data_IF_565209466158
#
_entry.id   IF_565209466158
#
_cell.length_a   1.000
_cell.length_b   1.000
_cell.length_c   1.000
_cell.angle_alpha   90.00
_cell.angle_beta   90.00
_cell.angle_gamma   90.00
#
_symmetry.space_group_name_H-M   'P 1'
#
loop_
_entity.id
_entity.type
_entity.pdbx_description
1 polymer ?
#
# COMPACT_ATOMS: atom_id res chain seq x y z
N UNK A 1 63.95 30.44 21.07
CA UNK A 1 62.86 31.05 20.84
C UNK A 1 62.19 29.79 20.21
N UNK A 2 61.15 29.66 20.85
CA UNK A 2 60.06 28.14 19.89
C UNK A 2 58.77 28.95 19.90
N UNK A 3 58.13 28.85 18.97
CA UNK A 3 56.96 29.35 18.44
C UNK A 3 56.30 27.86 17.89
N UNK A 4 55.19 27.75 19.66
CA UNK A 4 53.99 27.11 19.49
C UNK A 4 53.11 27.29 17.99
N UNK A 5 52.49 26.70 17.14
CA UNK A 5 51.23 27.01 17.06
C UNK A 5 50.11 26.82 17.18
N UNK A 6 49.20 27.40 17.66
CA UNK A 6 48.33 27.57 18.18
C UNK A 6 46.93 26.29 17.72
N UNK A 7 46.56 25.52 17.49
CA UNK A 7 46.06 24.37 17.36
C UNK A 7 43.96 25.09 17.25
N UNK A 8 44.01 25.37 16.21
CA UNK A 8 42.44 26.32 16.40
C UNK A 8 41.44 24.83 16.01
N UNK A 9 40.82 24.50 16.82
CA UNK A 9 39.68 23.40 17.38
C UNK A 9 38.17 24.31 16.77
N UNK A 10 38.29 23.95 15.02
CA UNK A 10 36.69 24.35 14.60
C UNK A 10 35.50 23.34 15.26
N UNK A 11 34.98 23.49 16.49
CA UNK A 11 33.53 22.45 16.33
C UNK A 11 32.68 23.06 15.34
N UNK A 12 32.32 21.99 14.45
CA UNK A 12 31.62 22.11 13.38
C UNK A 12 30.29 21.69 14.42
N UNK A 13 29.81 22.16 14.74
CA UNK A 13 28.20 22.12 15.41
C UNK A 13 27.27 21.54 14.30
N UNK A 14 27.01 20.38 14.08
CA UNK A 14 26.25 19.76 12.84
C UNK A 14 24.93 20.38 13.43
N UNK A 15 24.30 21.01 12.87
CA UNK A 15 22.87 21.15 13.07
C UNK A 15 22.30 20.33 12.25
N UNK A 16 21.70 19.26 13.27
CA UNK A 16 20.84 18.22 12.54
C UNK A 16 19.68 19.23 12.36
N UNK A 17 19.40 19.42 11.19
CA UNK A 17 17.93 20.02 10.68
C UNK A 17 17.31 18.50 10.69
N UNK A 18 16.13 18.52 12.04
CA UNK A 18 15.20 17.76 12.01
C UNK A 18 13.92 17.89 10.16
N UNK A 19 14.81 17.35 9.64
CA UNK A 19 13.66 16.92 8.55
C UNK A 19 12.77 15.79 9.00
N UNK A 20 11.78 16.25 9.16
CA UNK A 20 10.70 15.14 9.06
C UNK A 20 10.58 14.01 7.70
N UNK A 21 11.91 13.96 7.56
CA UNK A 21 11.83 12.93 6.50
C UNK A 21 11.84 11.28 6.58
N UNK A 22 11.67 10.91 5.62
CA UNK A 22 11.30 9.14 5.19
C UNK A 22 12.02 8.70 6.59
N UNK A 23 11.44 8.03 7.69
CA UNK A 23 12.01 7.01 8.69
C UNK A 23 12.99 6.05 7.59
N UNK A 24 13.66 5.69 8.09
CA UNK A 24 14.27 4.15 7.87
C UNK A 24 13.08 2.67 7.51
N UNK A 25 12.65 2.26 7.14
CA UNK A 25 11.55 1.24 7.09
C UNK A 25 12.06 0.20 7.62
N UNK A 26 11.77 -0.27 8.98
CA UNK A 26 12.55 -1.57 9.93
C UNK A 26 11.25 -1.84 10.79
N UNK A 27 11.40 -3.10 11.04
CA UNK A 27 10.15 -3.91 11.52
C UNK A 27 9.80 -3.27 12.76
N UNK A 28 10.95 -2.86 13.84
CA UNK A 28 10.58 -1.99 14.91
C UNK A 28 9.57 -0.49 14.99
N UNK A 29 10.02 0.26 13.32
CA UNK A 29 9.16 1.33 13.03
C UNK A 29 7.34 0.76 12.60
N UNK A 30 7.46 -0.30 12.02
CA UNK A 30 6.02 -0.82 11.63
C UNK A 30 4.93 -1.62 13.00
N UNK A 31 6.34 -1.78 13.82
CA UNK A 31 4.83 -2.15 14.88
C UNK A 31 4.50 -0.98 15.21
N UNK A 32 2.94 -1.84 15.54
CA UNK A 32 1.78 -1.08 16.24
C UNK A 32 0.82 -1.31 15.29
N UNK A 33 -0.54 -0.03 15.68
CA UNK A 33 -1.82 0.26 14.99
C UNK A 33 -1.78 0.77 13.83
N UNK A 34 -2.07 0.61 12.44
CA UNK A 34 -2.25 1.09 11.41
C UNK A 34 -3.74 1.00 10.79
N UNK A 35 -4.34 2.39 11.20
CA UNK A 35 -5.16 2.85 10.52
C UNK A 35 -5.66 3.42 9.36
N UNK A 36 -6.61 2.34 8.44
CA UNK A 36 -6.51 3.11 6.64
C UNK A 36 -6.99 4.81 7.06
N UNK A 37 -6.73 5.60 6.23
CA UNK A 37 -6.61 6.91 6.39
C UNK A 37 -7.28 7.63 4.81
N UNK A 38 -6.28 7.13 3.70
CA UNK A 38 -7.02 7.06 2.56
C UNK A 38 -6.65 5.97 1.45
N UNK A 39 -7.24 5.70 0.57
CA UNK A 39 -7.11 4.96 -0.51
C UNK A 39 -7.29 5.04 -2.01
N UNK A 40 -6.48 5.06 -2.85
CA UNK A 40 -6.56 5.03 -4.05
C UNK A 40 -6.45 3.87 -5.07
N UNK A 41 -7.43 3.62 -5.73
CA UNK A 41 -7.62 2.44 -6.55
C UNK A 41 -7.54 2.79 -7.85
N UNK A 42 -6.20 1.90 -8.46
CA UNK A 42 -6.05 1.70 -10.33
C UNK A 42 -6.19 0.52 -10.78
N UNK A 43 -7.44 0.55 -11.84
CA UNK A 43 -7.63 -0.36 -12.84
C UNK A 43 -7.19 -0.84 -13.92
N UNK A 44 -6.61 -1.90 -14.47
CA UNK A 44 -6.73 -2.09 -15.85
C UNK A 44 -6.80 -3.48 -15.85
N UNK A 45 -6.84 -3.40 -17.61
CA UNK A 45 -7.10 -4.55 -18.42
C UNK A 45 -6.07 -4.85 -19.58
N UNK A 46 -4.91 -5.26 -19.44
CA UNK A 46 -3.61 -5.20 -20.34
C UNK A 46 -3.31 -4.00 -20.16
N UNK A 47 -2.93 -3.55 -20.53
CA UNK A 47 -2.47 -1.99 -21.17
C UNK A 47 -3.49 -0.34 -21.01
N UNK A 48 -4.65 -1.11 -20.59
CA UNK A 48 -5.77 0.13 -20.49
C UNK A 48 -6.78 -0.10 -19.59
N UNK A 49 -6.39 1.42 -19.13
CA UNK A 49 -7.75 1.89 -17.84
C UNK A 49 -8.87 0.94 -17.96
N UNK A 50 -9.13 0.58 -16.91
CA UNK A 50 -10.46 -0.32 -16.92
C UNK A 50 -11.52 0.90 -17.72
N UNK A 51 -11.58 1.91 -17.32
CA UNK A 51 -13.06 2.71 -18.10
C UNK A 51 -12.81 2.67 -19.57
N UNK A 52 -11.26 2.55 -20.38
CA UNK A 52 -11.23 2.71 -21.42
C UNK A 52 -11.43 1.41 -22.07
N UNK A 53 -11.59 0.08 -21.63
CA UNK A 53 -11.16 -0.99 -21.71
C UNK A 53 -13.11 -0.94 -21.56
N UNK A 54 -14.12 -0.62 -20.97
CA UNK A 54 -15.79 -0.81 -20.43
C UNK A 54 -15.99 0.49 -21.77
N UNK A 55 -15.35 1.44 -22.16
CA UNK A 55 -15.60 1.94 -23.32
C UNK A 55 -15.25 1.36 -24.93
N UNK A 56 -14.16 1.02 -24.78
CA UNK A 56 -13.72 0.49 -26.17
C UNK A 56 -14.38 -0.61 -26.54
N UNK A 57 -14.71 -1.78 -25.61
CA UNK A 57 -14.47 -3.08 -25.80
C UNK A 57 -16.24 -3.59 -25.79
N UNK A 58 -16.37 -3.41 -24.08
CA UNK A 58 -17.72 -3.70 -23.99
C UNK A 58 -18.81 -2.77 -24.91
N UNK A 59 -18.75 -1.50 -25.73
CA UNK A 59 -19.00 -0.91 -26.10
C UNK A 59 -20.30 0.68 -24.96
N UNK A 60 -19.49 0.35 -23.54
CA UNK A 60 -20.32 1.25 -23.11
C UNK A 60 -19.76 2.76 -23.33
N UNK A 61 -20.86 3.66 -23.28
CA UNK A 61 -20.98 4.98 -23.26
C UNK A 61 -20.08 5.65 -21.75
N UNK A 62 -19.02 6.43 -22.19
CA UNK A 62 -18.29 7.37 -21.08
C UNK A 62 -18.71 7.32 -19.60
N UNK A 63 -19.94 7.74 -19.89
CA UNK A 63 -20.53 7.86 -18.39
C UNK A 63 -21.01 7.04 -17.78
N UNK A 64 -21.39 5.96 -19.01
CA UNK A 64 -21.58 4.34 -17.99
C UNK A 64 -20.47 3.55 -17.42
N UNK A 65 -19.57 3.72 -17.89
CA UNK A 65 -18.03 3.34 -17.75
C UNK A 65 -17.56 3.62 -16.53
N UNK A 66 -17.59 5.26 -16.43
CA UNK A 66 -17.42 6.04 -15.15
C UNK A 66 -18.21 5.84 -13.82
N UNK A 67 -19.39 5.36 -14.35
CA UNK A 67 -20.33 5.23 -13.22
C UNK A 67 -20.02 3.30 -12.68
N UNK A 68 -20.01 2.41 -13.58
CA UNK A 68 -19.02 1.06 -13.21
C UNK A 68 -18.31 1.29 -12.62
N UNK A 69 -16.97 1.98 -13.01
CA UNK A 69 -15.71 2.04 -12.22
C UNK A 69 -15.97 2.60 -11.20
N UNK A 70 -16.86 3.51 -10.97
CA UNK A 70 -17.07 4.11 -9.79
C UNK A 70 -17.43 3.48 -8.54
N UNK A 71 -18.92 2.26 -9.35
CA UNK A 71 -19.05 1.35 -8.03
C UNK A 71 -17.58 0.27 -7.31
N UNK A 72 -17.09 -0.10 -8.94
CA UNK A 72 -16.02 -1.40 -8.24
C UNK A 72 -14.96 -0.56 -7.51
N UNK A 73 -14.37 0.61 -7.46
CA UNK A 73 -13.41 1.70 -6.88
C UNK A 73 -14.07 1.51 -5.16
N UNK A 74 -15.71 2.00 -5.23
CA UNK A 74 -16.35 1.73 -3.92
C UNK A 74 -16.09 0.51 -2.86
N UNK A 75 -16.45 -0.82 -3.99
CA UNK A 75 -16.45 -2.17 -3.40
C UNK A 75 -14.94 -2.23 -3.13
N UNK A 76 -13.72 -1.95 -4.08
CA UNK A 76 -12.93 -2.36 -3.39
C UNK A 76 -12.20 -1.64 -2.05
N UNK A 77 -12.31 -0.41 -2.05
CA UNK A 77 -12.18 0.66 -1.17
C UNK A 77 -13.08 0.19 0.57
N UNK A 78 -14.19 -0.18 0.30
CA UNK A 78 -14.45 -1.03 1.08
C UNK A 78 -14.20 -1.99 1.83
N UNK A 79 -13.85 -2.88 1.32
CA UNK A 79 -12.57 -4.62 1.49
C UNK A 79 -11.50 -3.72 2.01
N UNK A 80 -10.63 -2.77 1.87
CA UNK A 80 -9.45 -2.42 2.33
C UNK A 80 -9.72 -1.47 3.30
N UNK A 81 -10.71 -0.63 4.14
CA UNK A 81 -11.00 -0.08 4.99
C UNK A 81 -10.90 -0.78 6.24
N UNK A 82 -9.77 -0.44 7.22
CA UNK A 82 -9.62 -0.62 8.45
C UNK A 82 -8.42 -0.61 9.01
N UNK A 83 -8.59 -1.23 10.31
CA UNK A 83 -6.80 -1.21 10.62
C UNK A 83 -6.29 -2.46 10.33
N UNK A 84 -4.95 -2.20 10.81
CA UNK A 84 -3.95 -3.48 11.35
C UNK A 84 -3.14 -2.90 12.33
N UNK A 85 -2.98 -4.19 12.77
CA UNK A 85 -1.81 -4.27 14.03
C UNK A 85 -0.48 -5.07 13.56
N UNK A 86 0.76 -4.38 13.96
CA UNK A 86 1.67 -5.11 14.00
C UNK A 86 2.36 -5.50 15.33
N UNK A 87 2.64 -6.59 16.09
CA UNK A 87 3.09 -7.22 17.02
C UNK A 87 4.44 -7.38 17.20
N UNK A 88 4.95 -6.63 17.85
CA UNK A 88 6.50 -6.52 17.92
C UNK A 88 7.12 -8.79 18.07
N UNK A 89 6.53 -9.39 18.52
CA UNK A 89 6.25 -11.03 18.31
C UNK A 89 6.21 -11.63 17.01
N UNK A 90 6.22 -10.66 15.91
CA UNK A 90 6.25 -11.01 14.82
C UNK A 90 4.70 -11.49 14.17
N UNK A 91 3.39 -11.18 15.06
CA UNK A 91 2.03 -11.62 15.11
C UNK A 91 0.96 -10.29 14.68
N UNK A 92 0.38 -10.70 13.22
CA UNK A 92 -0.35 -9.32 13.41
C UNK A 92 -2.39 -9.82 13.62
N UNK A 93 -2.70 -8.78 13.72
CA UNK A 93 -4.31 -8.87 13.45
C UNK A 93 -4.67 -7.47 12.76
N UNK A 94 -5.82 -8.03 11.54
CA UNK A 94 -5.79 -6.89 11.00
C UNK A 94 -7.89 -6.97 11.02
N UNK A 95 -8.19 -5.83 10.87
CA UNK A 95 -9.88 -5.54 10.60
C UNK A 95 -10.11 -4.58 9.37
N UNK A 96 -10.37 -5.40 8.23
CA UNK A 96 -10.59 -4.61 7.16
C UNK A 96 -11.93 -5.66 6.57
N UNK A 97 -12.86 -4.36 5.69
CA UNK A 97 -14.14 -4.93 5.33
C UNK A 97 -14.86 -5.26 6.33
N UNK A 98 -14.83 -5.06 7.30
CA UNK A 98 -16.16 -6.30 8.67
C UNK A 98 -15.31 -7.48 9.04
N UNK A 99 -14.12 -7.92 8.36
CA UNK A 99 -13.95 -9.22 8.42
C UNK A 99 -12.39 -9.00 9.89
N UNK A 100 -12.17 -9.48 10.41
CA UNK A 100 -11.48 -10.04 11.40
C UNK A 100 -10.59 -11.18 10.93
N UNK A 101 -8.95 -10.71 10.79
CA UNK A 101 -7.80 -12.06 10.33
C UNK A 101 -6.62 -11.85 11.27
N UNK A 102 -5.97 -12.88 11.23
CA UNK A 102 -4.75 -12.69 12.35
C UNK A 102 -3.75 -13.83 11.61
N UNK A 103 -2.83 -13.56 12.51
CA UNK A 103 -1.47 -14.54 12.03
C UNK A 103 0.20 -14.14 12.20
N UNK A 104 1.28 -14.07 10.63
CA UNK A 104 2.02 -13.70 11.22
C UNK A 104 2.61 -12.40 10.05
N UNK A 105 3.83 -12.16 10.10
CA UNK A 105 4.17 -10.56 9.27
C UNK A 105 5.48 -11.00 9.81
N UNK A 106 6.12 -10.50 8.27
CA UNK A 106 7.65 -10.26 8.07
C UNK A 106 7.88 -8.94 7.08
N UNK A 107 9.15 -8.35 7.78
CA UNK A 107 9.98 -7.73 6.44
C UNK A 107 10.88 -8.36 5.73
N UNK A 108 11.10 -7.81 4.11
CA UNK A 108 11.38 -8.36 3.58
C UNK A 108 13.28 -7.77 3.42
N UNK A 109 14.17 -8.41 3.37
CA UNK A 109 15.53 -8.27 3.36
C UNK A 109 16.16 -6.46 3.16
N UNK A 110 15.19 -6.56 1.88
CA UNK A 110 15.35 -4.91 1.55
C UNK A 110 14.61 -3.56 1.88
N UNK A 111 13.67 -4.13 3.02
CA UNK A 111 12.56 -3.57 3.66
C UNK A 111 11.78 -2.76 2.86
N UNK A 112 11.51 -3.69 2.29
CA UNK A 112 10.30 -3.14 0.55
C UNK A 112 9.09 -3.54 0.90
N UNK A 113 9.30 -5.47 1.01
CA UNK A 113 8.06 -5.73 0.77
C UNK A 113 7.58 -6.11 2.68
N UNK A 114 6.28 -6.13 3.12
CA UNK A 114 5.64 -6.63 4.22
C UNK A 114 4.90 -7.88 3.82
N UNK A 115 5.21 -9.23 4.41
CA UNK A 115 4.64 -10.25 4.27
C UNK A 115 3.33 -10.36 5.30
N UNK A 116 2.12 -10.91 4.79
CA UNK A 116 1.43 -11.67 5.78
C UNK A 116 1.34 -13.07 5.43
N UNK A 117 0.90 -13.80 6.73
CA UNK A 117 0.36 -14.84 6.50
C UNK A 117 -0.64 -15.13 7.40
N UNK A 118 -1.67 -15.77 6.35
CA UNK A 118 -2.72 -16.29 7.18
C UNK A 118 -2.59 -17.39 6.86
N UNK A 119 -1.97 -18.93 7.58
CA UNK A 119 -2.66 -20.37 7.57
C UNK A 119 -2.02 -20.79 6.03
N UNK A 120 -2.63 -20.35 5.01
CA UNK A 120 -2.04 -20.87 3.51
C UNK A 120 -2.05 -20.17 2.69
N UNK A 121 -2.59 -18.84 2.99
CA UNK A 121 -2.78 -17.61 2.63
C UNK A 121 -1.66 -16.67 2.90
N UNK A 122 -1.22 -15.81 1.97
CA UNK A 122 -0.34 -14.79 2.16
C UNK A 122 -0.44 -14.01 0.95
N UNK A 123 -0.35 -12.31 1.82
CA UNK A 123 -0.52 -11.56 1.60
C UNK A 123 0.65 -10.57 1.42
N UNK A 124 1.37 -10.25 0.30
CA UNK A 124 2.43 -9.17 0.07
C UNK A 124 2.03 -7.90 0.04
N UNK A 125 2.82 -6.65 0.88
CA UNK A 125 2.14 -5.40 0.50
C UNK A 125 3.21 -4.80 0.81
N UNK A 126 3.74 -4.24 -0.74
CA UNK A 126 4.69 -2.94 -1.27
C UNK A 126 4.94 -1.55 -0.26
N UNK A 127 6.00 -1.47 0.44
CA UNK A 127 5.92 -0.55 1.18
C UNK A 127 6.89 0.66 0.28
N UNK A 128 6.02 2.04 0.11
CA UNK A 128 6.48 2.82 -0.43
C UNK A 128 7.14 4.08 -0.28
N UNK A 129 6.61 4.49 1.76
CA UNK A 129 7.72 5.04 2.09
C UNK A 129 6.72 5.38 3.49
N UNK A 130 7.69 4.91 4.46
CA UNK A 130 7.17 5.55 6.25
C UNK A 130 7.32 7.21 6.54
N UNK A 131 6.68 7.70 7.14
CA UNK A 131 7.03 9.28 7.53
C UNK A 131 6.40 9.16 8.77
N UNK A 132 7.39 9.59 9.84
CA UNK A 132 6.83 9.65 10.93
C UNK A 132 5.65 8.92 11.50
N UNK A 133 4.46 8.99 11.39
CA UNK A 133 2.94 8.42 11.66
C UNK A 133 2.16 8.02 10.56
N UNK A 134 3.03 7.76 9.45
CA UNK A 134 2.57 7.73 8.21
C UNK A 134 2.81 6.83 7.43
N UNK A 135 2.52 5.79 6.54
CA UNK A 135 2.57 4.56 5.86
C UNK A 135 1.91 4.30 4.64
N UNK A 136 2.90 4.69 3.54
CA UNK A 136 2.42 4.45 2.25
C UNK A 136 2.79 3.38 1.59
N UNK A 137 1.65 2.17 1.27
CA UNK A 137 1.75 1.19 0.62
C UNK A 137 0.84 0.89 -0.03
N UNK A 138 1.18 -0.16 -1.25
CA UNK A 138 0.23 -0.73 -2.21
C UNK A 138 0.33 -2.21 -2.34
N UNK A 139 -0.97 -2.61 -2.47
CA UNK A 139 -1.41 -3.91 -2.60
C UNK A 139 -1.77 -4.19 -3.76
N UNK A 140 -1.40 -5.19 -4.69
CA UNK A 140 -1.80 -5.25 -6.03
C UNK A 140 -1.93 -7.04 -6.15
N UNK A 141 -3.54 -7.18 -7.18
CA UNK A 141 -4.37 -8.05 -7.27
C UNK A 141 -5.09 -8.52 -8.69
N UNK A 142 -5.13 -9.88 -9.03
CA UNK A 142 -5.66 -9.70 -10.48
C UNK A 142 -7.03 -10.15 -9.77
N UNK A 143 -7.96 -9.55 -10.74
CA UNK A 143 -9.33 -10.59 -10.03
C UNK A 143 -9.83 -10.81 -12.17
N UNK A 144 -10.33 -11.73 -12.10
CA UNK A 144 -11.66 -12.42 -12.73
C UNK A 144 -12.76 -11.63 -12.92
N UNK A 145 -13.25 -11.34 -13.75
CA UNK A 145 -14.58 -10.30 -13.94
C UNK A 145 -15.61 -10.74 -15.28
N UNK A 146 -16.63 -11.21 -15.09
CA UNK A 146 -17.54 -11.20 -15.94
C UNK A 146 -18.28 -10.11 -16.56
N UNK A 147 -17.19 -8.51 -17.39
CA UNK A 147 -17.85 -7.77 -17.70
C UNK A 147 -18.90 -7.22 -18.91
N UNK A 148 -19.27 -8.32 -19.66
CA UNK A 148 -20.04 -8.09 -20.43
C UNK A 148 -21.67 -8.93 -20.00
N UNK A 149 -21.63 -9.46 -19.17
CA UNK A 149 -22.70 -10.56 -18.77
C UNK A 149 -22.87 -11.60 -19.69
N UNK A 150 -22.22 -11.98 -20.14
CA UNK A 150 -22.26 -12.89 -21.55
C UNK A 150 -21.56 -14.03 -21.32
N UNK A 151 -22.17 -15.03 -20.62
CA UNK A 151 -21.45 -16.68 -19.99
C UNK A 151 -20.76 -17.82 -21.15
N UNK A 152 -20.88 -16.89 -22.58
CA UNK A 152 -20.44 -17.93 -23.71
C UNK A 152 -19.11 -16.58 -23.56
N UNK A 153 -18.75 -15.70 -23.19
CA UNK A 153 -17.77 -15.30 -23.31
C UNK A 153 -16.55 -15.52 -22.28
N UNK A 154 -15.31 -15.93 -22.18
CA UNK A 154 -14.54 -15.58 -21.44
C UNK A 154 -14.80 -14.22 -19.80
N UNK A 155 -14.09 -14.99 -19.00
CA UNK A 155 -13.89 -13.70 -17.84
C UNK A 155 -12.71 -12.84 -18.15
N UNK A 156 -12.60 -11.51 -17.60
CA UNK A 156 -11.98 -10.71 -17.83
C UNK A 156 -10.59 -10.37 -16.78
N UNK A 157 -9.15 -10.57 -17.08
CA UNK A 157 -8.58 -10.48 -16.03
C UNK A 157 -8.44 -9.12 -15.82
N UNK A 158 -8.69 -8.41 -14.69
CA UNK A 158 -8.93 -6.81 -14.09
C UNK A 158 -7.54 -7.11 -12.91
N UNK A 159 -5.95 -6.41 -13.39
CA UNK A 159 -5.10 -5.79 -12.24
C UNK A 159 -5.46 -5.00 -11.87
N UNK A 160 -5.59 -4.98 -10.35
CA UNK A 160 -5.95 -3.51 -10.01
C UNK A 160 -4.76 -3.73 -8.63
N UNK A 161 -4.15 -2.19 -8.82
CA UNK A 161 -3.55 -1.83 -8.11
C UNK A 161 -4.21 -0.87 -6.83
N UNK A 162 -4.06 -0.86 -5.48
CA UNK A 162 -4.79 -0.30 -4.43
C UNK A 162 -3.31 1.06 -3.75
N UNK A 163 -3.13 1.73 -3.98
CA UNK A 163 -2.45 2.59 -2.90
C UNK A 163 -2.98 3.36 -1.70
N UNK A 164 -2.62 2.69 -0.31
CA UNK A 164 -2.83 2.70 0.76
C UNK A 164 -2.14 4.06 1.61
N UNK A 165 -2.73 5.02 2.31
CA UNK A 165 -2.38 5.65 3.50
C UNK A 165 -2.74 5.56 4.63
N UNK A 166 -2.02 4.80 5.45
CA UNK A 166 -2.28 4.34 6.63
C UNK A 166 -1.72 5.11 7.92
N UNK A 167 -2.36 5.79 8.73
CA UNK A 167 -1.89 6.17 10.07
C UNK A 167 -1.50 5.96 11.25
N UNK A 168 -0.50 5.65 11.94
CA UNK A 168 -0.71 5.72 13.65
C UNK A 168 -0.83 6.28 14.79
#
# INVERSE_FOLDING_TARGET
MRILPAILVLFFAACSSDNDGDKMITADNLVGTWTTSSINVDASVGDQSLTDYLVNEIGLSPAEAAAQYGLFVAALQSEVTGSLTLNADNTYESSFGGSSDSGTWSLSSDEKTLTLNEGSDVIEVTINSLSGNTLNATLGDVISEDLDNDAGTPDVDITVEATLTLTK
#
